data_IF_595743707514
#
_entry.id   IF_595743707514
#
_cell.length_a   1.000
_cell.length_b   1.000
_cell.length_c   1.000
_cell.angle_alpha   90.00
_cell.angle_beta   90.00
_cell.angle_gamma   90.00
#
_symmetry.space_group_name_H-M   'P 1'
#
loop_
_entity.id
_entity.type
_entity.pdbx_description
1 polymer ?
#
# COMPACT_ATOMS: atom_id res chain seq x y z
N UNK A 1 20.91 19.52 -87.90
CA UNK A 1 21.96 19.05 -87.45
C UNK A 1 22.82 19.85 -86.14
N UNK A 2 22.26 19.40 -84.67
CA UNK A 2 22.33 17.96 -83.45
C UNK A 2 23.81 19.01 -82.92
N UNK A 3 23.59 19.14 -81.41
CA UNK A 3 24.34 18.87 -80.52
C UNK A 3 25.10 19.92 -80.15
N UNK A 4 24.55 20.71 -79.07
CA UNK A 4 24.81 20.84 -77.33
C UNK A 4 26.44 20.72 -77.08
N UNK A 5 26.75 21.52 -76.21
CA UNK A 5 27.38 21.04 -75.31
C UNK A 5 28.11 22.66 -74.03
N UNK A 6 27.90 22.19 -72.99
CA UNK A 6 27.45 22.99 -71.76
C UNK A 6 28.68 22.49 -70.75
N UNK A 7 29.73 23.48 -70.12
CA UNK A 7 30.50 23.75 -69.07
C UNK A 7 30.48 25.16 -68.56
N UNK A 8 30.11 25.23 -67.67
CA UNK A 8 29.70 25.22 -66.30
C UNK A 8 31.38 25.80 -65.82
N UNK A 9 31.06 26.64 -65.08
CA UNK A 9 31.60 27.44 -64.27
C UNK A 9 31.58 27.33 -63.00
N UNK A 10 32.65 26.27 -62.04
CA UNK A 10 32.76 25.86 -60.82
C UNK A 10 32.96 27.18 -59.97
N UNK A 11 32.15 27.61 -58.99
CA UNK A 11 32.43 28.86 -57.98
C UNK A 11 31.49 28.02 -56.52
N UNK A 12 32.09 27.12 -56.30
CA UNK A 12 31.45 26.91 -55.00
C UNK A 12 31.02 27.56 -53.78
N UNK A 13 30.18 28.61 -53.51
CA UNK A 13 30.29 29.01 -52.37
C UNK A 13 29.20 28.24 -51.35
N UNK A 14 30.11 27.71 -50.32
CA UNK A 14 29.68 27.43 -49.46
C UNK A 14 28.46 27.50 -48.31
N UNK A 15 27.31 27.52 -48.86
CA UNK A 15 26.22 28.00 -47.65
C UNK A 15 25.96 27.08 -46.95
N UNK A 16 26.51 27.09 -45.67
CA UNK A 16 26.26 26.36 -44.32
C UNK A 16 25.18 27.22 -44.23
N UNK A 17 23.87 26.79 -44.40
CA UNK A 17 22.55 27.48 -43.51
C UNK A 17 22.84 27.23 -42.39
N UNK A 18 22.58 27.89 -41.76
CA UNK A 18 22.32 28.02 -40.04
C UNK A 18 21.51 27.12 -39.54
N UNK A 19 21.31 25.94 -39.34
CA UNK A 19 20.48 24.81 -38.50
C UNK A 19 21.07 25.29 -37.46
N UNK A 20 20.38 26.64 -36.79
CA UNK A 20 20.47 26.88 -35.17
C UNK A 20 19.97 25.16 -34.57
N UNK A 21 20.61 24.92 -33.17
CA UNK A 21 20.42 24.09 -32.50
C UNK A 21 18.75 24.10 -32.23
N UNK A 22 17.83 23.58 -32.82
CA UNK A 22 16.98 23.36 -32.04
C UNK A 22 16.91 23.19 -30.57
N UNK A 23 16.42 24.43 -29.65
CA UNK A 23 16.79 24.69 -28.36
C UNK A 23 16.03 23.33 -27.83
N UNK A 24 16.25 22.96 -27.27
CA UNK A 24 15.63 21.60 -26.38
C UNK A 24 15.31 22.82 -25.11
N UNK A 25 13.62 22.59 -25.49
CA UNK A 25 13.05 24.06 -24.59
C UNK A 25 12.91 22.92 -23.39
N UNK A 26 13.56 23.80 -22.17
CA UNK A 26 13.29 23.10 -20.90
C UNK A 26 11.66 23.30 -20.80
N UNK A 27 10.90 22.07 -20.71
CA UNK A 27 9.88 22.60 -20.10
C UNK A 27 8.91 23.17 -19.18
N UNK A 28 8.88 23.99 -19.16
CA UNK A 28 8.54 25.04 -18.06
C UNK A 28 8.16 24.28 -16.44
N UNK A 29 8.66 24.38 -15.30
CA UNK A 29 8.42 23.94 -14.36
C UNK A 29 7.03 23.16 -13.60
N UNK A 30 5.67 23.70 -14.38
CA UNK A 30 4.41 23.50 -14.42
C UNK A 30 4.01 21.81 -15.59
N UNK A 31 4.59 22.18 -16.17
CA UNK A 31 4.50 21.61 -17.63
C UNK A 31 5.47 19.89 -17.24
N UNK A 32 6.64 20.59 -16.41
CA UNK A 32 7.02 18.81 -15.57
C UNK A 32 5.96 18.14 -14.70
N UNK A 33 5.66 19.03 -13.69
CA UNK A 33 4.54 18.34 -12.89
C UNK A 33 3.69 17.75 -13.39
N UNK A 34 2.86 18.58 -14.32
CA UNK A 34 1.48 17.72 -15.16
C UNK A 34 2.28 16.48 -15.81
N UNK A 35 3.15 16.37 -16.30
CA UNK A 35 3.77 15.36 -16.74
C UNK A 35 4.24 14.29 -16.11
N UNK A 36 4.91 14.30 -14.83
CA UNK A 36 5.00 13.47 -13.70
C UNK A 36 3.59 12.96 -13.35
N UNK A 37 2.64 13.55 -12.90
CA UNK A 37 1.16 13.37 -12.29
C UNK A 37 0.89 12.24 -13.52
N UNK A 38 0.32 12.74 -15.19
CA UNK A 38 -0.10 11.66 -15.98
C UNK A 38 0.47 10.46 -15.94
N UNK A 39 1.90 10.63 -15.71
CA UNK A 39 2.38 9.34 -15.77
C UNK A 39 2.47 8.33 -14.45
N UNK A 40 1.95 9.11 -13.41
CA UNK A 40 1.40 8.11 -11.77
C UNK A 40 0.25 7.42 -12.14
N UNK A 41 0.40 6.86 -11.21
CA UNK A 41 -0.92 5.67 -10.48
C UNK A 41 -2.09 6.58 -10.88
N UNK A 42 -2.34 7.87 -9.91
CA UNK A 42 -2.90 8.30 -9.31
C UNK A 42 -3.96 8.97 -10.82
N UNK A 43 -2.95 9.30 -11.70
CA UNK A 43 -3.90 9.87 -12.70
C UNK A 43 -4.07 8.75 -14.00
N UNK A 44 -4.09 7.10 -13.59
CA UNK A 44 -4.22 6.74 -14.38
C UNK A 44 -5.43 6.30 -15.01
N UNK A 45 -6.65 6.75 -15.70
CA UNK A 45 -7.61 6.55 -15.65
C UNK A 45 -8.01 5.17 -16.25
N UNK A 46 -7.62 4.11 -16.62
CA UNK A 46 -7.55 2.80 -16.80
C UNK A 46 -7.37 2.04 -16.08
N UNK A 47 -7.24 2.28 -14.78
CA UNK A 47 -6.55 1.22 -13.36
C UNK A 47 -8.13 0.69 -13.06
N UNK A 48 -8.03 -0.26 -12.60
CA UNK A 48 -9.41 -0.45 -11.73
C UNK A 48 -9.72 -0.34 -10.80
N UNK A 49 -8.51 0.80 -10.20
CA UNK A 49 -8.82 1.72 -9.28
C UNK A 49 -10.13 2.37 -9.56
N UNK A 50 -10.24 2.84 -10.54
CA UNK A 50 -11.03 4.35 -11.11
C UNK A 50 -12.19 3.39 -12.25
N UNK A 51 -11.85 2.54 -12.37
CA UNK A 51 -12.89 1.44 -13.82
C UNK A 51 -13.68 0.50 -12.89
N UNK A 52 -13.60 0.59 -11.66
CA UNK A 52 -14.37 -0.67 -10.97
C UNK A 52 -15.85 -0.02 -10.87
N UNK A 53 -16.49 1.06 -11.12
CA UNK A 53 -18.01 1.56 -11.32
C UNK A 53 -17.85 2.34 -12.26
N UNK A 54 -17.32 1.92 -13.72
CA UNK A 54 -17.41 2.45 -15.02
C UNK A 54 -18.92 1.55 -15.66
N UNK A 55 -19.90 2.81 -15.91
CA UNK A 55 -21.10 2.11 -16.28
C UNK A 55 -22.08 2.27 -15.65
N UNK A 56 -21.66 2.09 -14.24
CA UNK A 56 -22.75 2.02 -13.23
C UNK A 56 -23.55 3.75 -13.14
N UNK A 57 -24.33 3.80 -12.14
CA UNK A 57 -25.00 5.38 -11.85
C UNK A 57 -23.62 6.11 -10.97
N UNK A 58 -23.25 5.45 -10.00
CA UNK A 58 -22.31 6.36 -8.98
C UNK A 58 -21.40 5.32 -8.21
N UNK A 59 -20.40 5.51 -7.44
CA UNK A 59 -19.35 5.25 -7.05
C UNK A 59 -20.44 4.88 -5.54
N UNK A 60 -19.69 3.61 -4.76
CA UNK A 60 -20.61 3.73 -3.49
C UNK A 60 -19.62 4.88 -2.50
N UNK A 61 -20.49 5.45 -2.05
CA UNK A 61 -19.71 6.65 -0.83
C UNK A 61 -18.57 6.43 -0.51
N UNK A 62 -18.35 5.26 0.95
CA UNK A 62 -17.51 4.52 1.37
C UNK A 62 -15.96 4.24 0.42
N UNK A 63 -16.47 4.09 -1.16
CA UNK A 63 -15.48 4.19 -1.76
C UNK A 63 -14.62 5.01 -2.84
N UNK A 64 -15.64 6.25 -2.95
CA UNK A 64 -15.38 7.28 -3.37
C UNK A 64 -14.55 8.50 -3.20
N UNK A 65 -14.44 8.33 -1.78
CA UNK A 65 -13.25 9.07 -0.99
C UNK A 65 -12.22 9.22 -1.64
N UNK A 66 -11.54 7.72 -1.81
CA UNK A 66 -10.09 7.28 -2.59
C UNK A 66 -10.38 7.18 -4.04
N UNK A 67 -11.60 6.48 -4.72
CA UNK A 67 -11.36 6.14 -6.18
C UNK A 67 -12.03 7.19 -7.03
N UNK A 68 -11.99 8.61 -6.43
CA UNK A 68 -12.87 9.88 -7.51
C UNK A 68 -12.13 11.11 -6.39
N UNK A 69 -11.38 12.12 -7.23
CA UNK A 69 -11.37 13.70 -6.89
C UNK A 69 -11.97 14.15 -6.08
N UNK A 70 -13.27 14.06 -7.07
CA UNK A 70 -14.61 14.52 -6.40
C UNK A 70 -15.16 14.04 -5.31
N UNK A 71 -14.87 12.65 -5.07
CA UNK A 71 -15.13 11.72 -3.64
C UNK A 71 -14.31 12.62 -2.38
N UNK A 72 -13.54 12.44 -2.77
CA UNK A 72 -12.15 12.92 -1.71
C UNK A 72 -12.76 14.34 -1.45
N UNK A 73 -12.94 15.25 -2.22
CA UNK A 73 -12.80 16.69 -2.02
C UNK A 73 -14.60 17.18 -1.32
N UNK A 74 -15.62 16.15 -1.53
CA UNK A 74 -16.91 16.02 -1.03
C UNK A 74 -16.72 15.98 0.67
N UNK A 75 -16.18 14.59 0.87
CA UNK A 75 -15.55 14.08 1.92
C UNK A 75 -14.48 14.79 2.94
N UNK A 76 -13.77 15.86 2.58
CA UNK A 76 -13.37 16.89 3.25
C UNK A 76 -14.16 18.32 2.72
N UNK A 77 -15.83 18.27 2.69
CA UNK A 77 -16.34 19.14 2.44
C UNK A 77 -15.50 20.82 1.58
N UNK A 78 -14.46 20.44 0.48
CA UNK A 78 -13.83 21.34 -0.01
C UNK A 78 -14.39 22.18 -1.06
N UNK A 79 -16.24 21.38 -1.63
CA UNK A 79 -17.12 21.60 -2.37
C UNK A 79 -18.48 22.49 -1.28
N UNK A 80 -18.11 22.34 -0.03
CA UNK A 80 -19.38 22.66 0.79
C UNK A 80 -19.99 21.83 1.61
N UNK A 81 -19.86 20.65 0.98
CA UNK A 81 -20.34 19.76 1.63
C UNK A 81 -19.64 19.58 3.28
N UNK A 82 -20.75 18.28 3.84
CA UNK A 82 -20.44 18.15 5.30
C UNK A 82 -19.23 17.23 5.49
N UNK A 83 -18.48 17.80 6.34
CA UNK A 83 -17.12 16.79 6.62
C UNK A 83 -17.17 15.52 7.21
N UNK A 84 -16.72 14.63 6.40
CA UNK A 84 -17.14 13.13 6.98
C UNK A 84 -17.96 12.04 6.04
N UNK A 85 -18.65 13.01 5.58
CA UNK A 85 -20.02 12.16 4.58
C UNK A 85 -19.81 12.77 2.86
N UNK A 86 -20.00 11.53 2.60
CA UNK A 86 -20.37 11.81 1.15
C UNK A 86 -22.08 10.84 0.92
N UNK A 87 -23.04 11.34 0.56
CA UNK A 87 -24.64 11.33 0.79
C UNK A 87 -24.93 11.87 -0.32
N UNK A 88 -24.49 12.17 -1.81
CA UNK A 88 -24.94 12.38 -3.08
C UNK A 88 -24.34 11.34 -3.91
N UNK A 89 -24.67 11.29 -5.46
CA UNK A 89 -23.88 10.31 -5.78
C UNK A 89 -22.81 11.34 -6.59
N UNK A 90 -21.62 10.09 -6.77
CA UNK A 90 -19.93 10.61 -6.99
C UNK A 90 -20.36 9.70 -8.40
N UNK A 91 -19.70 10.44 -9.49
CA UNK A 91 -20.11 10.47 -10.81
C UNK A 91 -18.79 9.37 -11.42
N UNK A 92 -18.84 7.98 -11.80
CA UNK A 92 -17.41 6.94 -12.04
C UNK A 92 -16.92 7.90 -13.26
N UNK A 93 -15.26 7.88 -13.19
CA UNK A 93 -14.66 7.95 -14.56
C UNK A 93 -13.98 9.37 -14.10
N UNK A 94 -13.83 9.93 -12.76
CA UNK A 94 -12.56 10.64 -11.82
C UNK A 94 -11.34 9.54 -11.35
N UNK A 95 -10.32 10.88 -11.22
CA UNK A 95 -9.07 9.79 -10.87
C UNK A 95 -8.95 10.98 -9.67
N UNK A 96 -7.40 11.02 -9.21
CA UNK A 96 -6.93 11.56 -8.00
C UNK A 96 -6.04 13.08 -8.83
N UNK A 97 -6.93 14.09 -9.17
CA UNK A 97 -6.71 14.99 -9.23
C UNK A 97 -5.47 16.25 -8.91
N UNK A 98 -4.90 17.28 -9.89
CA UNK A 98 -4.42 18.51 -8.36
C UNK A 98 -5.42 18.74 -7.31
N UNK A 99 -6.64 19.30 -7.54
CA UNK A 99 -7.71 19.49 -6.83
C UNK A 99 -7.52 18.78 -5.00
N UNK A 100 -8.00 17.75 -5.38
CA UNK A 100 -7.47 16.54 -4.10
C UNK A 100 -6.42 16.98 -3.25
N UNK A 101 -5.09 17.08 -3.82
CA UNK A 101 -4.05 17.74 -3.00
C UNK A 101 -3.85 19.45 -2.72
N UNK A 102 -4.21 20.36 -4.07
CA UNK A 102 -4.48 21.80 -3.45
C UNK A 102 -5.78 21.81 -3.68
N UNK A 103 -5.93 22.63 -2.56
CA UNK A 103 -7.35 23.58 -2.34
C UNK A 103 -7.03 24.04 -0.58
N UNK A 104 -7.86 24.80 -0.28
CA UNK A 104 -7.66 25.71 0.84
C UNK A 104 -8.11 24.60 2.30
N UNK A 105 -8.90 23.87 2.08
CA UNK A 105 -8.82 22.74 3.48
C UNK A 105 -7.70 21.69 3.30
N UNK A 106 -7.04 21.44 2.42
CA UNK A 106 -5.96 20.77 2.64
C UNK A 106 -4.23 21.43 3.08
N UNK A 107 -4.88 22.89 3.05
CA UNK A 107 -3.60 23.49 3.54
C UNK A 107 -3.33 23.51 4.83
N UNK A 108 -4.81 23.71 5.55
CA UNK A 108 -4.77 23.38 6.82
C UNK A 108 -5.96 22.11 7.11
N UNK A 109 -5.46 20.71 6.96
CA UNK A 109 -5.99 19.33 7.54
C UNK A 109 -6.86 19.74 9.00
N UNK A 110 -8.16 19.41 8.82
CA UNK A 110 -8.47 18.44 10.12
C UNK A 110 -7.96 16.68 10.20
N UNK A 111 -7.52 16.64 11.47
CA UNK A 111 -6.54 15.20 11.80
C UNK A 111 -7.85 14.26 11.09
N UNK A 112 -6.88 13.03 10.76
CA UNK A 112 -7.43 12.35 10.07
C UNK A 112 -7.83 11.23 10.95
N UNK A 113 -8.86 10.39 10.85
CA UNK A 113 -9.29 9.05 11.89
C UNK A 113 -9.49 8.13 11.00
N UNK A 114 -8.22 7.26 11.72
CA UNK A 114 -7.85 5.64 10.76
C UNK A 114 -9.27 4.64 10.98
N UNK A 115 -9.22 3.56 10.68
CA UNK A 115 -10.56 2.55 10.74
C UNK A 115 -10.48 1.79 11.95
N UNK A 116 -9.72 2.09 12.85
CA UNK A 116 -9.04 1.35 14.25
C UNK A 116 -9.94 2.54 15.24
N UNK A 117 -10.51 3.91 14.64
CA UNK A 117 -10.77 4.88 15.93
C UNK A 117 -9.85 5.98 15.85
N UNK A 118 -8.51 5.50 15.85
CA UNK A 118 -7.55 6.43 16.40
C UNK A 118 -7.39 7.59 15.38
N UNK A 119 -7.46 8.59 16.38
CA UNK A 119 -7.77 9.89 15.09
C UNK A 119 -5.73 10.60 15.20
N UNK A 120 -5.51 11.08 13.87
CA UNK A 120 -3.53 11.44 13.69
C UNK A 120 -3.66 13.01 13.32
N UNK A 121 -2.99 13.37 14.14
CA UNK A 121 -3.01 14.94 13.76
C UNK A 121 -1.79 15.18 12.92
N UNK A 122 -2.37 14.97 11.02
CA UNK A 122 -1.21 14.85 10.40
C UNK A 122 -0.99 16.40 9.48
N UNK A 123 0.34 16.56 9.32
CA UNK A 123 1.07 18.24 9.15
C UNK A 123 0.51 18.35 7.51
N UNK A 124 0.17 19.64 7.61
CA UNK A 124 0.32 19.74 5.62
C UNK A 124 -0.27 18.60 4.99
N UNK A 125 0.23 18.27 3.29
CA UNK A 125 -0.30 17.56 2.90
C UNK A 125 -0.62 15.91 3.10
N UNK A 126 -0.11 15.43 3.98
CA UNK A 126 0.30 14.31 4.78
C UNK A 126 -1.19 13.65 4.58
N UNK A 127 -1.91 14.50 5.49
CA UNK A 127 -3.73 14.45 5.63
C UNK A 127 -3.96 13.45 4.35
N UNK A 128 -3.57 13.93 3.13
CA UNK A 128 -4.07 13.74 1.89
C UNK A 128 -3.88 12.42 2.04
N UNK A 129 -2.55 12.07 1.75
CA UNK A 129 -2.17 10.31 1.58
C UNK A 129 -2.62 9.59 2.73
N UNK A 130 -2.74 10.48 4.05
CA UNK A 130 -3.11 9.13 5.00
C UNK A 130 -4.73 8.74 4.96
N UNK A 131 -5.60 9.85 4.51
CA UNK A 131 -7.05 9.94 4.13
C UNK A 131 -7.48 8.44 3.28
N UNK A 132 -6.60 8.32 2.40
CA UNK A 132 -6.42 6.60 1.22
C UNK A 132 -5.95 5.66 2.20
N UNK A 133 -4.62 5.71 2.25
CA UNK A 133 -3.68 4.89 2.54
C UNK A 133 -3.82 4.52 3.86
N UNK A 134 -4.87 4.96 4.27
CA UNK A 134 -4.98 3.90 6.16
C UNK A 134 -5.42 2.53 5.59
N UNK A 135 -6.12 1.96 5.23
CA UNK A 135 -6.32 1.08 5.16
C UNK A 135 -8.24 1.03 5.22
N UNK A 136 -8.75 0.16 5.53
CA UNK A 136 -10.61 -0.05 5.64
C UNK A 136 -10.85 -0.45 6.97
N UNK A 137 -10.20 -1.55 7.28
CA UNK A 137 -10.53 -2.33 8.18
C UNK A 137 -9.20 -2.16 9.17
N UNK A 138 -9.40 -2.36 10.80
CA UNK A 138 -7.96 -2.70 12.29
C UNK A 138 -8.19 -3.55 12.26
N UNK A 139 -7.50 -3.67 12.81
CA UNK A 139 -6.89 -4.94 14.50
C UNK A 139 -8.08 -4.95 15.45
N UNK A 140 -8.39 -3.21 15.87
CA UNK A 140 -9.46 -3.47 16.82
C UNK A 140 -10.79 -3.92 15.77
N UNK A 141 -11.23 -4.01 14.70
CA UNK A 141 -12.37 -4.44 14.36
C UNK A 141 -12.05 -6.10 14.34
N UNK A 142 -11.38 -6.70 14.02
CA UNK A 142 -10.80 -8.07 14.33
C UNK A 142 -10.92 -8.82 15.36
N UNK A 143 -10.89 -8.04 16.47
CA UNK A 143 -10.83 -8.34 18.22
C UNK A 143 -11.98 -8.08 18.05
N UNK A 144 -12.83 -7.02 18.23
CA UNK A 144 -14.50 -7.07 18.00
C UNK A 144 -15.11 -8.08 17.52
N UNK A 145 -14.87 -8.84 16.21
CA UNK A 145 -15.27 -10.02 15.43
C UNK A 145 -15.61 -10.95 16.10
N UNK A 146 -13.86 -11.38 16.72
CA UNK A 146 -13.67 -12.52 17.46
C UNK A 146 -13.89 -12.74 18.95
N UNK A 147 -14.05 -11.32 19.31
CA UNK A 147 -14.45 -11.44 21.02
C UNK A 147 -15.42 -12.53 21.76
N UNK A 148 -15.07 -13.08 22.63
CA UNK A 148 -15.71 -14.11 23.52
C UNK A 148 -15.84 -15.30 22.73
N UNK A 149 -15.38 -15.73 21.47
CA UNK A 149 -15.18 -17.01 21.00
C UNK A 149 -14.16 -17.72 21.03
N UNK A 150 -14.44 -18.97 21.15
CA UNK A 150 -13.95 -20.47 21.22
C UNK A 150 -12.89 -19.80 20.08
N UNK A 151 -11.45 -19.84 20.31
CA UNK A 151 -10.40 -19.29 19.49
C UNK A 151 -10.49 -20.51 18.19
N UNK A 152 -10.54 -21.74 18.61
CA UNK A 152 -10.07 -22.77 17.71
C UNK A 152 -11.56 -23.43 16.60
N UNK A 153 -12.56 -23.07 16.96
CA UNK A 153 -14.19 -23.49 16.56
C UNK A 153 -14.26 -22.80 15.63
N UNK A 154 -15.22 -23.01 14.48
CA UNK A 154 -15.45 -22.92 13.23
C UNK A 154 -17.17 -21.84 13.98
N UNK A 155 -16.47 -20.74 13.05
CA UNK A 155 -18.20 -19.86 13.67
C UNK A 155 -18.80 -19.38 12.19
N UNK A 156 -19.52 -19.91 12.08
CA UNK A 156 -20.45 -19.77 10.31
C UNK A 156 -20.95 -18.55 10.31
N UNK A 157 -20.84 -17.34 11.43
CA UNK A 157 -20.95 -15.36 11.53
C UNK A 157 -19.27 -14.72 11.02
N UNK A 158 -18.40 -15.65 11.02
CA UNK A 158 -17.30 -15.02 10.93
C UNK A 158 -16.91 -15.08 9.37
N UNK A 159 -16.38 -13.99 8.72
CA UNK A 159 -16.11 -13.45 7.22
C UNK A 159 -14.24 -12.73 7.43
N UNK A 160 -13.93 -12.89 6.38
CA UNK A 160 -12.59 -12.55 6.15
C UNK A 160 -12.77 -11.14 6.28
N UNK A 161 -12.21 -10.31 7.35
CA UNK A 161 -12.08 -8.93 7.33
C UNK A 161 -10.99 -8.09 6.42
N UNK A 162 -11.08 -8.06 5.43
CA UNK A 162 -10.17 -7.41 4.57
C UNK A 162 -9.77 -5.75 4.71
N UNK A 163 -8.03 -5.78 5.46
CA UNK A 163 -7.80 -4.68 5.53
C UNK A 163 -7.77 -3.20 4.15
N UNK A 164 -7.86 -3.69 3.13
CA UNK A 164 -7.63 -2.85 1.39
C UNK A 164 -6.63 -2.85 1.33
N UNK A 165 -6.09 -2.05 0.32
CA UNK A 165 -5.10 -2.04 -0.45
C UNK A 165 -3.93 -1.19 0.13
N UNK A 166 -2.91 -0.97 0.04
CA UNK A 166 -1.98 0.01 0.48
C UNK A 166 -1.80 0.85 1.52
N UNK A 167 -2.17 0.06 3.42
CA UNK A 167 -2.05 0.83 3.70
C UNK A 167 -0.98 1.30 4.83
N UNK A 168 -0.05 1.99 3.89
CA UNK A 168 1.36 2.48 4.41
C UNK A 168 1.15 3.63 5.64
N UNK A 169 0.25 4.25 5.76
CA UNK A 169 -0.04 5.12 7.00
C UNK A 169 -0.50 4.58 8.05
N UNK A 170 -1.44 3.25 8.18
CA UNK A 170 -1.39 2.71 9.53
C UNK A 170 -0.33 1.47 9.65
N UNK A 171 0.78 1.50 8.82
CA UNK A 171 1.82 0.91 9.00
C UNK A 171 2.68 1.51 9.67
N UNK A 172 3.39 2.65 8.60
CA UNK A 172 3.55 3.70 9.30
C UNK A 172 3.67 3.64 11.07
N UNK A 173 2.02 4.31 11.06
CA UNK A 173 1.64 4.37 12.77
C UNK A 173 1.86 3.16 13.76
N UNK A 174 2.15 2.15 13.26
CA UNK A 174 2.17 0.85 13.84
C UNK A 174 0.89 0.87 14.56
N UNK A 175 1.30 0.58 16.02
CA UNK A 175 0.55 0.16 17.40
C UNK A 175 -0.27 1.85 17.58
N UNK A 176 0.02 3.06 17.15
CA UNK A 176 -0.17 4.21 17.24
C UNK A 176 -1.34 4.13 16.44
N UNK A 177 -1.23 3.53 15.22
CA UNK A 177 -2.55 3.81 14.27
C UNK A 177 -3.35 2.95 14.00
N UNK A 178 -3.18 1.37 14.79
CA UNK A 178 -3.91 0.27 14.97
C UNK A 178 -4.26 -0.40 13.83
N UNK A 179 -3.52 -0.58 13.14
CA UNK A 179 -3.80 -1.25 11.48
C UNK A 179 -3.80 -3.02 11.72
N UNK A 180 -2.67 -3.46 11.56
CA UNK A 180 -2.63 -4.86 12.40
C UNK A 180 -3.31 -5.29 13.73
N UNK A 181 -3.78 -6.46 13.63
CA UNK A 181 -4.36 -7.22 15.02
C UNK A 181 -3.22 -7.18 15.48
N UNK A 182 -3.49 -7.17 17.14
CA UNK A 182 -2.02 -7.19 18.10
C UNK A 182 -3.05 -7.97 18.76
N UNK A 183 -1.57 -8.99 19.24
CA UNK A 183 -2.45 -10.26 19.91
C UNK A 183 -1.85 -9.68 21.87
N UNK A 184 -3.35 -10.10 22.83
CA UNK A 184 -2.82 -9.45 23.82
C UNK A 184 -2.21 -9.77 24.52
N UNK A 185 -1.46 -8.73 25.40
CA UNK A 185 0.02 -9.24 26.37
C UNK A 185 1.23 -9.05 25.75
N UNK A 186 0.90 -8.41 24.62
CA UNK A 186 2.11 -8.13 23.49
C UNK A 186 2.23 -6.85 23.50
N UNK A 187 3.98 -6.29 23.18
CA UNK A 187 3.96 -5.15 22.88
C UNK A 187 4.66 -4.93 21.61
N UNK A 188 3.95 -3.25 20.62
CA UNK A 188 4.01 -3.57 19.49
C UNK A 188 4.81 -2.13 18.85
N UNK A 189 5.50 -2.42 18.32
CA UNK A 189 6.55 -0.92 17.77
C UNK A 189 5.03 -0.18 17.37
N UNK A 190 5.25 1.36 17.76
CA UNK A 190 4.79 2.23 17.68
C UNK A 190 4.72 2.97 16.45
N UNK A 191 4.34 4.53 16.08
CA UNK A 191 4.99 5.40 14.50
C UNK A 191 6.59 4.68 14.82
N UNK A 192 6.62 4.21 13.40
CA UNK A 192 8.21 4.16 12.80
C UNK A 192 8.45 5.81 12.63
N UNK A 193 9.42 6.32 13.23
CA UNK A 193 10.79 7.46 13.17
C UNK A 193 11.53 7.31 12.33
N UNK A 194 11.76 7.45 11.18
CA UNK A 194 13.09 7.64 10.05
C UNK A 194 13.82 8.88 10.86
N UNK A 195 15.52 9.22 10.65
CA UNK A 195 15.65 10.35 10.99
C UNK A 195 15.14 11.75 10.95
N UNK A 196 15.69 12.26 11.88
CA UNK A 196 14.66 14.12 11.79
C UNK A 196 14.60 14.45 10.74
N UNK A 197 15.14 14.54 9.65
CA UNK A 197 14.95 15.04 8.71
C UNK A 197 14.11 14.40 7.32
N UNK A 198 13.57 13.23 7.60
CA UNK A 198 12.88 12.73 6.56
C UNK A 198 11.55 11.74 7.21
N UNK A 199 10.38 12.43 7.86
CA UNK A 199 9.47 12.33 8.60
C UNK A 199 8.05 12.04 7.95
N UNK A 200 8.08 12.44 6.75
CA UNK A 200 6.87 12.69 6.33
C UNK A 200 7.14 11.87 5.15
N UNK A 201 5.50 11.15 4.56
CA UNK A 201 5.40 10.57 3.39
C UNK A 201 6.54 11.17 1.75
N UNK A 202 6.48 12.74 1.71
CA UNK A 202 6.91 13.38 0.61
C UNK A 202 8.25 13.66 0.93
N UNK A 203 9.01 13.18 1.99
CA UNK A 203 10.78 12.97 2.18
C UNK A 203 11.07 11.95 1.42
N UNK A 204 10.21 10.58 0.96
CA UNK A 204 10.99 9.80 0.60
C UNK A 204 10.08 9.79 -0.85
N UNK A 205 8.55 10.03 -1.52
CA UNK A 205 7.56 10.13 -2.35
C UNK A 205 7.17 11.25 -3.01
N UNK A 206 7.85 11.26 -4.94
CA UNK A 206 7.49 12.47 -5.16
C UNK A 206 6.20 12.50 -5.32
N UNK A 207 5.36 13.43 -4.73
CA UNK A 207 3.89 13.51 -4.49
C UNK A 207 3.34 13.68 -5.91
N UNK A 208 3.46 13.87 -7.35
CA UNK A 208 3.13 14.06 -8.33
C UNK A 208 3.38 12.33 -9.44
N UNK A 209 4.94 12.51 -9.29
CA UNK A 209 5.07 11.01 -10.14
C UNK A 209 5.04 9.76 -9.02
N UNK A 210 4.68 9.88 -8.09
CA UNK A 210 4.16 8.61 -7.01
C UNK A 210 5.81 7.93 -6.73
N UNK A 211 6.87 7.83 -7.27
CA UNK A 211 8.23 7.51 -7.19
C UNK A 211 8.96 8.07 -6.16
N UNK A 212 9.85 7.25 -5.85
CA UNK A 212 10.86 7.19 -4.61
C UNK A 212 12.03 8.04 -5.14
N UNK A 213 12.45 9.04 -4.22
CA UNK A 213 13.70 9.79 -4.87
C UNK A 213 14.94 8.92 -3.98
N UNK A 214 15.12 7.54 -4.62
CA UNK A 214 16.26 6.68 -4.04
C UNK A 214 17.56 6.79 -3.75
N UNK A 215 18.15 8.45 -4.62
CA UNK A 215 19.32 9.13 -4.45
C UNK A 215 19.29 9.84 -2.76
N UNK A 216 18.45 10.05 -2.23
CA UNK A 216 18.42 10.77 -0.87
C UNK A 216 18.98 9.70 -0.43
N UNK A 217 18.79 8.04 -0.33
CA UNK A 217 18.60 7.18 0.70
C UNK A 217 20.40 7.02 0.62
N UNK A 218 20.52 6.51 -0.51
CA UNK A 218 22.13 5.73 -1.16
C UNK A 218 23.30 6.59 -0.18
N UNK A 219 22.91 7.86 0.51
CA UNK A 219 23.94 9.07 1.29
C UNK A 219 24.33 8.06 2.54
N UNK A 220 23.64 7.55 3.11
CA UNK A 220 23.02 6.82 4.70
C UNK A 220 23.08 5.34 4.21
N UNK A 221 22.69 4.61 3.62
CA UNK A 221 22.07 3.20 3.56
C UNK A 221 23.13 2.61 2.03
N UNK A 222 24.30 3.55 1.11
CA UNK A 222 25.30 2.92 0.82
C UNK A 222 24.63 2.36 -0.72
N UNK A 223 23.08 1.78 -0.44
CA UNK A 223 22.69 0.86 -2.30
C UNK A 223 21.51 2.02 -2.47
N UNK A 224 21.16 1.75 -3.97
CA UNK A 224 19.86 1.87 -3.97
C UNK A 224 18.94 0.99 -4.75
N UNK A 225 19.51 0.20 -4.34
CA UNK A 225 18.22 -1.35 -3.47
C UNK A 225 17.57 -0.63 -2.37
N UNK A 226 16.79 -0.36 -2.42
CA UNK A 226 15.53 -0.11 -1.10
C UNK A 226 16.07 -1.10 -0.12
N UNK A 227 15.24 -2.54 -0.70
CA UNK A 227 14.78 -3.62 -0.14
C UNK A 227 16.16 -4.07 0.17
N UNK A 228 17.22 -4.07 -0.20
CA UNK A 228 18.40 -4.59 0.57
C UNK A 228 19.52 -3.98 1.82
N UNK A 229 18.06 -2.70 2.44
CA UNK A 229 18.65 -1.78 3.23
C UNK A 229 18.20 -2.48 4.32
N UNK A 230 19.21 -2.60 5.67
CA UNK A 230 19.07 -2.57 6.95
C UNK A 230 19.31 -2.00 7.81
N UNK A 231 18.80 -1.88 9.11
CA UNK A 231 19.14 -1.31 9.83
C UNK A 231 19.14 -2.00 11.75
N UNK A 232 18.80 -3.08 11.53
CA UNK A 232 19.02 -3.88 12.79
C UNK A 232 19.50 -5.44 12.56
N UNK A 233 20.38 -5.68 13.06
CA UNK A 233 21.18 -7.29 12.64
C UNK A 233 20.84 -8.01 13.36
N UNK A 234 19.41 -8.02 13.92
CA UNK A 234 18.31 -9.38 14.63
C UNK A 234 18.39 -10.48 13.14
N UNK A 235 18.59 -11.43 13.36
CA UNK A 235 17.64 -13.07 12.48
C UNK A 235 16.65 -13.39 12.85
N UNK A 236 15.74 -12.41 12.03
CA UNK A 236 14.14 -12.91 12.40
C UNK A 236 13.32 -13.88 11.69
N UNK A 237 13.55 -14.13 10.89
CA UNK A 237 13.35 -15.29 10.15
C UNK A 237 13.81 -16.49 10.08
N UNK A 238 14.71 -16.92 11.64
CA UNK A 238 15.56 -17.77 11.91
C UNK A 238 16.42 -18.70 10.75
N UNK A 239 16.76 -18.20 9.69
CA UNK A 239 17.45 -18.27 8.63
C UNK A 239 19.04 -18.22 8.79
N UNK A 240 19.71 -17.38 9.77
CA UNK A 240 21.22 -17.34 9.93
C UNK A 240 21.39 -16.13 9.28
N UNK A 241 20.84 -16.03 8.37
CA UNK A 241 21.51 -14.66 7.42
C UNK A 241 21.22 -12.93 8.01
N UNK A 242 22.08 -12.35 8.66
CA UNK A 242 21.59 -10.94 9.20
C UNK A 242 22.32 -9.83 8.27
N UNK A 243 22.69 -10.29 6.80
CA UNK A 243 23.19 -9.37 6.33
C UNK A 243 22.52 -8.44 5.14
N UNK A 244 21.22 -9.95 4.70
CA UNK A 244 19.93 -9.45 3.54
C UNK A 244 19.87 -8.19 4.10
N UNK A 245 19.23 -7.54 3.43
CA UNK A 245 17.66 -6.75 3.30
C UNK A 245 16.96 -7.26 4.45
N UNK A 246 16.30 -6.45 5.02
CA UNK A 246 15.07 -6.46 5.90
C UNK A 246 13.76 -7.17 5.70
N UNK A 247 13.63 -6.39 3.92
CA UNK A 247 12.55 -7.41 3.43
C UNK A 247 13.00 -8.20 2.83
N UNK A 248 13.53 -9.15 2.96
CA UNK A 248 14.12 -11.30 3.20
C UNK A 248 13.67 -11.42 3.77
N UNK A 249 13.37 -11.01 5.48
CA UNK A 249 13.10 -11.60 6.55
C UNK A 249 11.43 -11.28 6.42
N UNK A 250 10.83 -10.34 5.87
CA UNK A 250 9.30 -9.81 6.05
C UNK A 250 8.67 -10.75 5.05
N UNK A 251 9.49 -11.09 3.44
CA UNK A 251 8.98 -12.08 2.92
C UNK A 251 9.34 -13.65 3.09
N UNK A 252 10.22 -13.57 4.00
CA UNK A 252 9.97 -15.13 4.33
C UNK A 252 9.26 -15.91 5.18
N UNK A 253 8.75 -14.69 7.00
CA UNK A 253 8.19 -14.20 7.69
C UNK A 253 6.63 -14.45 7.17
N UNK A 254 6.17 -13.53 5.70
CA UNK A 254 5.29 -13.77 5.11
C UNK A 254 4.71 -15.32 5.00
N UNK A 255 6.03 -15.95 4.18
CA UNK A 255 5.38 -17.43 3.65
C UNK A 255 5.26 -18.27 4.50
N UNK A 256 6.37 -18.15 5.04
CA UNK A 256 5.99 -19.44 6.50
C UNK A 256 4.14 -18.80 7.50
N UNK A 257 4.24 -17.81 7.78
CA UNK A 257 2.62 -17.56 7.99
C UNK A 257 1.71 -18.06 6.78
N UNK A 258 1.81 -17.79 5.85
CA UNK A 258 0.81 -18.66 4.85
C UNK A 258 0.98 -20.02 4.34
N UNK A 259 2.18 -20.86 4.99
CA UNK A 259 2.12 -22.25 5.28
C UNK A 259 1.57 -22.66 6.43
N UNK A 260 1.62 -21.95 7.80
CA UNK A 260 1.22 -21.82 9.07
C UNK A 260 -0.67 -21.59 8.62
N UNK A 261 -1.14 -20.72 7.97
CA UNK A 261 -2.39 -20.88 7.73
C UNK A 261 -3.04 -21.84 7.10
N UNK A 262 -2.34 -22.20 6.43
CA UNK A 262 -2.70 -23.60 5.43
C UNK A 262 -2.78 -25.20 6.09
N UNK A 263 -1.80 -24.93 6.95
CA UNK A 263 -1.79 -26.11 8.00
C UNK A 263 -2.84 -26.31 9.17
N UNK A 264 -2.94 -24.91 9.68
CA UNK A 264 -4.09 -24.67 10.73
C UNK A 264 -5.02 -25.23 10.47
N UNK A 265 -5.91 -24.50 9.13
CA UNK A 265 -7.31 -25.11 8.46
C UNK A 265 -7.11 -26.75 8.29
N UNK A 266 -6.23 -27.31 7.73
CA UNK A 266 -6.16 -28.95 7.59
C UNK A 266 -6.07 -29.50 9.27
N UNK A 267 -5.43 -29.00 9.76
CA UNK A 267 -5.44 -30.19 11.33
C UNK A 267 -6.21 -29.26 12.13
N UNK A 268 -6.30 -28.49 12.45
CA UNK A 268 -7.59 -28.00 13.09
C UNK A 268 -8.81 -27.84 12.39
N UNK A 269 -9.09 -26.80 11.89
CA UNK A 269 -10.28 -26.85 11.09
C UNK A 269 -10.83 -27.93 10.37
N UNK A 270 -10.46 -28.68 9.61
CA UNK A 270 -10.31 -29.95 8.47
C UNK A 270 -11.48 -29.41 7.48
N UNK A 271 -10.84 -28.06 7.23
CA UNK A 271 -11.57 -26.73 5.41
C UNK A 271 -9.88 -26.29 5.68
N UNK A 272 -9.46 -26.78 3.64
CA UNK A 272 -8.12 -26.78 3.52
C UNK A 272 -8.52 -25.38 3.00
N UNK A 273 -7.52 -24.14 3.07
CA UNK A 273 -7.91 -22.60 3.07
C UNK A 273 -6.66 -22.71 1.55
N UNK A 274 -7.01 -21.59 1.15
CA UNK A 274 -6.20 -21.10 0.44
C UNK A 274 -6.13 -19.47 -0.43
N UNK A 275 -4.66 -19.18 -0.03
CA UNK A 275 -4.81 -17.86 -0.94
C UNK A 275 -4.57 -17.39 -2.14
N UNK A 276 -5.36 -16.98 -2.74
CA UNK A 276 -5.35 -16.65 -4.35
C UNK A 276 -4.94 -14.89 -4.63
N UNK A 277 -3.99 -14.13 -5.33
CA UNK A 277 -3.56 -13.01 -5.52
C UNK A 277 -5.10 -12.06 -6.29
N UNK A 278 -6.45 -12.55 -6.04
CA UNK A 278 -7.80 -11.71 -6.29
C UNK A 278 -8.47 -11.78 -5.63
N UNK A 279 -9.49 -11.04 -5.16
CA UNK A 279 -10.21 -10.71 -4.18
C UNK A 279 -11.76 -12.56 -4.60
N UNK A 280 -11.86 -12.95 -3.73
CA UNK A 280 -12.04 -12.92 -2.66
C UNK A 280 -11.04 -13.16 -1.11
N UNK A 281 -9.72 -13.62 -2.23
CA UNK A 281 -8.27 -14.27 -1.67
C UNK A 281 -8.37 -15.26 -0.77
N UNK A 282 -8.93 -15.45 -0.08
CA UNK A 282 -9.39 -16.33 0.90
C UNK A 282 -10.01 -17.44 0.21
N UNK A 283 -9.92 -18.49 -0.25
CA UNK A 283 -10.64 -19.72 -1.04
C UNK A 283 -10.63 -20.71 -0.22
N UNK A 284 -11.94 -21.93 -0.23
CA UNK A 284 -11.16 -23.59 -0.79
C UNK A 284 -10.43 -23.88 -1.51
N UNK A 285 -9.39 -24.69 -0.61
CA UNK A 285 -8.10 -25.04 -1.88
C UNK A 285 -8.81 -25.85 -2.69
N UNK A 286 -9.40 -27.15 -2.78
CA UNK A 286 -10.12 -27.48 -3.60
C UNK A 286 -10.71 -26.53 -4.83
N UNK A 287 -10.77 -25.18 -4.57
CA UNK A 287 -11.54 -24.72 -5.63
C UNK A 287 -10.68 -23.14 -5.66
N UNK A 288 -9.42 -23.28 -6.26
CA UNK A 288 -8.85 -22.20 -6.24
C UNK A 288 -8.67 -21.54 -7.78
N UNK A 289 -9.20 -22.49 -8.47
CA UNK A 289 -9.54 -21.52 -10.00
C UNK A 289 -10.72 -20.55 -10.07
N UNK A 290 -12.24 -21.24 -9.44
CA UNK A 290 -13.00 -20.66 -9.62
C UNK A 290 -13.46 -19.37 -8.75
N UNK A 291 -13.25 -18.03 -9.57
CA UNK A 291 -13.06 -17.00 -9.03
C UNK A 291 -14.69 -16.17 -8.07
N UNK A 292 -15.58 -17.22 -7.92
CA UNK A 292 -16.56 -16.95 -6.73
C UNK A 292 -16.52 -17.71 -5.35
N UNK A 293 -15.96 -18.43 -5.36
CA UNK A 293 -15.81 -19.60 -4.12
C UNK A 293 -15.04 -18.68 -2.75
N UNK A 294 -15.88 -18.50 -1.57
CA UNK A 294 -15.24 -17.93 -0.59
C UNK A 294 -14.66 -18.89 0.63
N UNK A 295 -13.69 -18.56 1.26
CA UNK A 295 -13.57 -19.81 2.22
C UNK A 295 -14.55 -19.12 3.26
N UNK A 296 -15.36 -20.47 3.91
CA UNK A 296 -16.34 -20.00 5.15
C UNK A 296 -15.88 -20.77 6.60
N UNK A 297 -15.23 -21.48 6.93
CA UNK A 297 -15.31 -22.14 7.87
C UNK A 297 -13.96 -21.46 8.65
N UNK A 298 -14.22 -20.39 9.15
CA UNK A 298 -13.50 -19.51 9.59
C UNK A 298 -13.59 -19.51 11.14
N UNK A 299 -12.53 -20.19 12.23
CA UNK A 299 -11.92 -19.39 13.26
C UNK A 299 -11.52 -18.47 13.83
N UNK A 300 -11.85 -18.04 14.83
CA UNK A 300 -11.31 -16.91 15.64
C UNK A 300 -10.18 -16.29 15.33
N UNK A 301 -8.85 -17.44 15.92
CA UNK A 301 -7.78 -17.82 15.58
C UNK A 301 -7.38 -17.88 14.15
N UNK A 302 -7.78 -18.52 13.43
CA UNK A 302 -7.26 -17.95 11.90
C UNK A 302 -7.55 -16.29 10.65
N UNK A 303 -9.32 -16.33 11.68
CA UNK A 303 -9.33 -15.11 11.16
C UNK A 303 -8.19 -13.77 11.39
N UNK A 304 -7.51 -13.95 12.53
CA UNK A 304 -6.68 -13.11 12.82
C UNK A 304 -5.58 -13.23 12.92
N UNK A 305 -4.86 -14.19 12.35
CA UNK A 305 -3.64 -14.89 11.58
C UNK A 305 -3.58 -14.23 9.98
N UNK A 306 -4.82 -14.51 9.14
CA UNK A 306 -5.26 -14.47 7.99
C UNK A 306 -5.74 -12.89 7.46
N UNK A 307 -6.10 -12.06 8.71
CA UNK A 307 -5.78 -10.39 8.76
C UNK A 307 -4.62 -9.97 8.77
N UNK A 308 -4.11 -10.22 9.72
CA UNK A 308 -2.02 -9.94 9.57
C UNK A 308 -1.08 -10.58 7.93
N UNK A 309 -1.46 -11.32 7.83
CA UNK A 309 -0.77 -11.59 6.38
C UNK A 309 -1.41 -10.72 5.80
N UNK A 310 -2.62 -10.46 5.87
CA UNK A 310 -3.18 -9.75 4.44
C UNK A 310 -2.83 -8.01 4.59
N UNK A 311 -3.11 -7.53 5.74
CA UNK A 311 -2.28 -6.61 6.01
C UNK A 311 -1.17 -6.03 5.75
N UNK A 312 -0.02 -6.68 6.05
CA UNK A 312 1.63 -6.81 6.05
C UNK A 312 1.56 -6.95 4.62
N UNK A 313 1.28 -7.82 3.88
CA UNK A 313 1.45 -8.10 2.59
C UNK A 313 0.52 -7.33 1.29
N UNK A 314 -0.31 -6.17 2.42
CA UNK A 314 -1.45 -5.15 1.37
C UNK A 314 -0.49 -4.16 1.51
N UNK A 315 0.79 -3.57 2.06
CA UNK A 315 1.90 -2.93 2.12
C UNK A 315 2.89 -3.49 1.34
N UNK A 316 3.20 -2.91 -0.05
CA UNK A 316 4.53 -3.60 -0.12
C UNK A 316 5.60 -2.32 0.03
N UNK A 317 5.72 -1.30 0.51
CA UNK A 317 6.75 -0.51 1.41
C UNK A 317 6.95 -1.17 2.99
N UNK A 318 5.94 -2.33 3.53
CA UNK A 318 5.98 -2.55 4.62
C UNK A 318 7.87 -2.51 5.40
N UNK A 319 8.52 -3.11 4.78
CA UNK A 319 10.01 -3.35 4.73
C UNK A 319 10.57 -2.01 4.97
N UNK A 320 10.46 -0.60 4.77
CA UNK A 320 10.82 0.79 5.31
C UNK A 320 9.62 1.71 6.29
N UNK A 321 8.38 1.11 5.67
CA UNK A 321 7.56 2.00 6.84
C UNK A 321 7.31 1.68 8.05
N UNK A 322 7.68 0.14 8.71
CA UNK A 322 7.49 -0.05 9.86
C UNK A 322 7.79 -1.98 9.80
N UNK A 323 9.10 -2.08 9.41
CA UNK A 323 9.66 -3.46 9.15
C UNK A 323 9.86 -3.76 10.78
N UNK A 324 10.11 -3.41 11.90
CA UNK A 324 9.98 -4.22 13.28
C UNK A 324 8.35 -4.37 13.29
N UNK A 325 7.56 -3.63 13.30
CA UNK A 325 6.11 -3.81 13.50
C UNK A 325 5.56 -4.90 12.63
N UNK A 326 5.85 -4.94 11.11
CA UNK A 326 5.15 -5.94 10.21
C UNK A 326 5.76 -7.35 10.73
N UNK A 327 7.04 -7.34 11.24
CA UNK A 327 7.79 -8.94 11.93
C UNK A 327 7.14 -9.11 12.91
N UNK A 328 6.95 -8.34 13.90
CA UNK A 328 6.03 -8.74 15.15
C UNK A 328 4.29 -9.11 15.10
N UNK A 329 3.91 -8.55 14.01
CA UNK A 329 2.22 -8.87 13.57
C UNK A 329 2.73 -10.47 13.08
N UNK A 330 3.77 -10.72 11.91
CA UNK A 330 3.98 -12.03 11.28
C UNK A 330 4.21 -13.19 12.83
N UNK A 331 5.10 -12.70 13.13
CA UNK A 331 6.32 -13.52 14.48
C UNK A 331 5.00 -14.35 15.29
N UNK A 332 4.35 -12.85 15.38
CA UNK A 332 3.09 -13.36 16.71
C UNK A 332 1.89 -14.18 16.02
N UNK A 333 1.27 -13.96 14.87
CA UNK A 333 0.19 -14.92 14.22
C UNK A 333 0.77 -16.35 13.85
N UNK A 334 2.39 -16.20 13.68
CA UNK A 334 2.98 -17.70 13.66
C UNK A 334 2.94 -18.41 14.75
N UNK A 335 3.11 -17.46 15.46
CA UNK A 335 3.15 -18.40 17.02
C UNK A 335 1.97 -18.93 17.54
N UNK A 336 0.70 -18.02 17.32
CA UNK A 336 -0.50 -18.33 16.99
C UNK A 336 -1.17 -19.78 17.37
N UNK A 337 -0.63 -19.79 15.68
CA UNK A 337 -1.16 -20.86 14.98
C UNK A 337 -0.58 -22.06 15.03
N UNK A 338 1.17 -21.82 15.79
CA UNK A 338 1.54 -22.91 15.89
C UNK A 338 1.35 -23.61 17.36
N UNK A 339 1.46 -22.39 18.09
CA UNK A 339 0.89 -23.15 19.77
C UNK A 339 -0.02 -23.69 19.21
N UNK A 340 -1.62 -23.70 18.51
CA UNK A 340 -2.57 -24.81 18.76
C UNK A 340 -2.38 -25.79 18.45
N UNK A 341 -1.26 -26.19 17.61
CA UNK A 341 -1.08 -27.33 16.68
C UNK A 341 0.02 -28.12 17.38
N UNK A 342 1.10 -27.14 18.85
CA UNK A 342 1.74 -27.71 18.94
C UNK A 342 2.64 -28.03 18.02
N UNK A 343 2.43 -27.19 16.89
CA UNK A 343 3.96 -27.30 16.19
C UNK A 343 5.11 -25.52 16.44
N UNK A 344 6.30 -25.88 16.22
CA UNK A 344 7.35 -24.59 16.56
C UNK A 344 7.55 -24.41 15.09
N UNK A 345 7.48 -23.49 14.36
CA UNK A 345 8.11 -22.92 13.24
C UNK A 345 9.24 -22.30 13.51
N UNK A 346 10.31 -22.44 12.79
CA UNK A 346 11.75 -21.79 12.52
C UNK A 346 11.68 -20.56 11.84
N UNK A 347 11.14 -19.94 13.05
CA UNK A 347 11.63 -18.21 12.97
C UNK A 347 12.02 -17.64 14.18
N UNK A 348 12.88 -16.84 13.77
CA UNK A 348 14.54 -16.06 14.66
C UNK A 348 13.77 -15.24 15.60
N UNK A 349 14.26 -14.22 15.86
CA UNK A 349 14.08 -13.26 17.66
C UNK A 349 12.88 -12.41 17.28
N UNK A 350 11.92 -12.41 17.75
CA UNK A 350 11.11 -11.33 17.58
C UNK A 350 11.33 -9.87 17.83
N UNK A 351 11.37 -8.63 17.42
CA UNK A 351 11.78 -7.38 17.64
C UNK A 351 11.61 -7.31 18.40
N UNK A 352 12.19 -5.92 19.62
CA UNK A 352 11.28 -5.84 21.29
C UNK A 352 11.38 -3.83 20.86
#
# INVERSE_FOLDING_TARGET
MAKRNWKVGFLVAILIGLAGPAMAQQSSPQVSIVQKWLGSGHANPESPSFTHWSGQDAIPANCAMCHSGEGFRDFWGVDGSTVGVIDHPIVPGGVVDCETCHNDVMATPQPVTFPSGITINAEGTVATCMTCHQGRQSGPAVAAATAGMVADAVNADLRFINPHYAPAAAMQMGSAGGGGYQYPGLSYMTRFTHVRSITQCIDCHDPHSLEIEVQSCVRCHGTEDLRAIRTSMGDYDGDGHTDSGIYADISSLSKTLREAIGTYSVNIVQTEIAYVDRFPYFVHAENTEDAGTVYTSWTPRLLRAAYNYKFVTSDPGAYAHNPHYAIQLLHDSIADLGGAMGHHYPIGERPH
#
